data_IF_653825937117
#
_entry.id   IF_653825937117
#
_cell.length_a   1.000
_cell.length_b   1.000
_cell.length_c   1.000
_cell.angle_alpha   90.00
_cell.angle_beta   90.00
_cell.angle_gamma   90.00
#
_symmetry.space_group_name_H-M   'P 1'
#
loop_
_entity.id
_entity.type
_entity.pdbx_description
1 polymer ?
#
# COMPACT_ATOMS: atom_id res chain seq x y z
N UNK A 1 13.81 -5.53 7.69
CA UNK A 1 14.82 -6.92 7.45
C UNK A 1 14.85 -6.99 8.62
N UNK A 2 16.00 -6.25 9.39
CA UNK A 2 16.67 -6.98 10.97
C UNK A 2 15.37 -7.49 11.77
N UNK A 3 14.85 -6.51 11.97
CA UNK A 3 13.39 -6.57 12.56
C UNK A 3 12.37 -7.72 12.38
N UNK A 4 12.30 -8.11 11.16
CA UNK A 4 11.40 -8.92 10.11
C UNK A 4 12.29 -10.04 10.10
N UNK A 5 13.55 -10.68 10.59
CA UNK A 5 14.18 -11.53 10.54
C UNK A 5 14.95 -12.13 11.64
N UNK A 6 14.01 -11.82 13.14
CA UNK A 6 14.64 -11.48 14.24
C UNK A 6 14.96 -12.97 14.79
N UNK A 7 14.08 -14.11 14.52
CA UNK A 7 14.36 -15.62 14.92
C UNK A 7 15.26 -16.59 14.16
N UNK A 8 15.34 -16.37 13.36
CA UNK A 8 16.52 -16.91 12.53
C UNK A 8 18.07 -16.24 13.11
N UNK A 9 17.99 -14.96 13.14
CA UNK A 9 19.40 -13.95 13.83
C UNK A 9 19.61 -15.38 15.12
N UNK A 10 18.58 -14.52 15.60
CA UNK A 10 18.90 -15.50 17.39
C UNK A 10 18.93 -16.67 17.45
N UNK A 11 18.87 -17.34 16.37
CA UNK A 11 18.79 -18.87 16.25
C UNK A 11 20.37 -19.66 15.66
N UNK A 12 20.48 -18.47 14.49
CA UNK A 12 21.69 -18.94 13.97
C UNK A 12 22.91 -18.09 13.92
N UNK A 13 23.08 -17.08 14.15
CA UNK A 13 23.64 -15.64 14.22
C UNK A 13 23.75 -14.97 15.63
N UNK A 14 23.91 -15.63 16.86
CA UNK A 14 23.94 -14.83 18.06
C UNK A 14 24.78 -13.51 18.22
N UNK A 15 26.14 -13.80 17.78
CA UNK A 15 27.44 -13.41 18.20
C UNK A 15 27.46 -12.58 17.08
N UNK A 16 26.66 -12.08 16.00
CA UNK A 16 27.53 -11.39 14.75
C UNK A 16 26.34 -10.22 15.33
N UNK A 17 27.18 -9.32 14.99
CA UNK A 17 26.66 -7.91 15.13
C UNK A 17 25.78 -7.40 14.07
N UNK A 18 24.11 -6.30 14.14
CA UNK A 18 23.74 -6.18 13.84
C UNK A 18 23.43 -4.83 13.34
N UNK A 19 23.87 -4.43 11.84
CA UNK A 19 24.25 -2.90 11.70
C UNK A 19 23.24 -2.51 10.75
N UNK A 20 21.91 -1.63 11.30
CA UNK A 20 20.96 -1.04 10.47
C UNK A 20 22.01 -0.21 9.45
N UNK A 21 21.10 -0.38 8.77
CA UNK A 21 21.52 0.16 6.87
C UNK A 21 20.26 1.09 5.97
N UNK A 22 20.80 1.64 5.29
CA UNK A 22 19.51 2.58 4.87
C UNK A 22 18.73 2.01 3.41
N UNK A 23 18.59 0.73 2.91
CA UNK A 23 17.89 0.07 2.44
C UNK A 23 18.63 -1.89 2.08
N UNK A 24 18.58 -2.86 2.05
CA UNK A 24 18.29 -3.90 1.57
C UNK A 24 19.35 -3.67 0.42
N UNK A 25 19.29 -3.46 0.00
CA UNK A 25 20.13 -3.27 -1.51
C UNK A 25 21.23 -2.43 -1.50
N UNK A 26 21.52 -1.94 -0.28
CA UNK A 26 22.41 -1.53 0.31
C UNK A 26 23.45 -2.11 0.92
N UNK A 27 22.98 -2.82 1.76
CA UNK A 27 23.37 -4.14 2.83
C UNK A 27 23.95 -5.24 1.76
N UNK A 28 23.32 -5.36 1.05
CA UNK A 28 24.16 -6.32 -0.46
C UNK A 28 25.33 -5.72 -0.96
N UNK A 29 25.43 -4.28 -1.24
CA UNK A 29 26.57 -3.84 -1.67
C UNK A 29 27.69 -3.86 -0.80
N UNK A 30 27.36 -3.28 0.70
CA UNK A 30 28.82 -3.24 1.50
C UNK A 30 29.02 -4.59 1.52
N UNK A 31 28.01 -5.38 2.13
CA UNK A 31 28.77 -6.92 2.38
C UNK A 31 29.42 -7.63 0.51
N UNK A 32 29.01 -6.65 -0.29
CA UNK A 32 30.08 -7.26 -1.24
C UNK A 32 31.68 -7.02 -1.20
N UNK A 33 31.79 -5.87 -0.57
CA UNK A 33 33.41 -5.07 -0.68
C UNK A 33 34.00 -5.35 0.88
N UNK A 34 32.85 -6.08 2.02
CA UNK A 34 33.58 -6.36 3.27
C UNK A 34 33.89 -7.60 3.48
N UNK A 35 34.96 -8.12 3.80
CA UNK A 35 34.89 -9.49 4.25
C UNK A 35 34.04 -9.68 5.37
N UNK A 36 33.77 -10.76 5.21
CA UNK A 36 33.02 -11.39 6.70
C UNK A 36 31.78 -10.85 7.29
N UNK A 37 31.62 -9.44 6.12
CA UNK A 37 30.31 -8.84 6.08
C UNK A 37 29.05 -10.51 5.86
N UNK A 38 27.64 -9.91 6.30
CA UNK A 38 26.69 -10.28 5.15
C UNK A 38 25.56 -9.79 5.41
N UNK A 39 24.65 -9.82 4.33
CA UNK A 39 23.29 -9.06 4.36
C UNK A 39 22.22 -9.56 4.17
N UNK A 40 20.83 -9.31 4.71
CA UNK A 40 19.76 -9.82 4.33
C UNK A 40 19.15 -9.00 3.32
N UNK A 41 19.15 -9.78 2.08
CA UNK A 41 18.31 -8.63 1.36
C UNK A 41 17.52 -9.87 0.18
N UNK A 42 17.54 -9.56 -0.83
CA UNK A 42 16.55 -10.43 -1.89
C UNK A 42 17.40 -10.66 -2.68
N UNK A 43 16.83 -12.34 -3.10
CA UNK A 43 17.70 -13.31 -4.13
C UNK A 43 18.34 -12.46 -5.49
N UNK A 44 17.09 -11.49 -5.66
CA UNK A 44 17.80 -10.35 -6.96
C UNK A 44 18.91 -9.70 -6.65
N UNK A 45 18.49 -9.00 -5.29
CA UNK A 45 20.17 -8.39 -4.90
C UNK A 45 21.52 -8.93 -4.78
N UNK A 46 21.22 -9.92 -4.32
CA UNK A 46 22.51 -11.41 -4.06
C UNK A 46 23.24 -11.48 -5.55
N UNK A 47 22.71 -11.74 -6.79
CA UNK A 47 22.54 -12.07 -7.67
C UNK A 47 23.58 -10.87 -8.22
N UNK A 48 22.86 -9.80 -8.35
CA UNK A 48 23.32 -8.31 -8.32
C UNK A 48 24.95 -8.01 -8.36
N UNK A 49 24.93 -8.18 -7.12
CA UNK A 49 25.99 -7.77 -6.23
C UNK A 49 26.78 -9.28 -6.10
N UNK A 50 26.75 -10.37 -6.85
CA UNK A 50 27.83 -11.67 -6.83
C UNK A 50 27.74 -12.39 -5.47
N UNK A 51 26.60 -11.87 -4.59
CA UNK A 51 27.04 -12.46 -3.25
C UNK A 51 26.13 -13.69 -2.97
N UNK A 52 27.16 -14.69 -2.22
CA UNK A 52 25.94 -16.25 -2.00
C UNK A 52 25.33 -16.43 -0.95
N UNK A 53 23.74 -16.71 -1.53
CA UNK A 53 22.85 -17.06 -0.46
C UNK A 53 23.18 -17.82 0.30
N UNK A 54 23.15 -17.42 1.79
CA UNK A 54 23.58 -18.37 2.71
C UNK A 54 22.31 -19.65 3.18
N UNK A 55 21.69 -18.83 3.78
CA UNK A 55 19.60 -19.54 3.84
C UNK A 55 18.97 -18.56 2.89
N UNK A 56 17.81 -19.04 2.66
CA UNK A 56 16.48 -18.57 2.43
C UNK A 56 15.42 -18.53 3.43
N UNK A 57 14.29 -17.82 2.89
CA UNK A 57 13.04 -17.83 3.90
C UNK A 57 13.49 -17.41 4.90
N UNK A 58 14.07 -16.66 5.69
CA UNK A 58 14.44 -16.09 6.94
C UNK A 58 13.73 -15.15 7.75
N UNK A 59 12.72 -14.79 7.06
CA UNK A 59 11.81 -13.95 7.70
C UNK A 59 10.58 -14.73 8.73
N UNK A 60 10.31 -13.56 9.85
CA UNK A 60 9.96 -14.03 10.48
C UNK A 60 8.36 -15.05 10.24
N UNK A 61 7.67 -14.05 9.29
CA UNK A 61 6.29 -14.08 8.58
C UNK A 61 6.31 -14.59 7.27
N UNK A 62 5.98 -15.67 7.13
CA UNK A 62 5.97 -16.22 5.59
C UNK A 62 4.84 -15.25 4.30
N UNK A 63 4.13 -14.93 5.16
CA UNK A 63 3.07 -14.22 3.94
C UNK A 63 3.32 -13.07 4.21
N UNK A 64 4.51 -12.27 3.91
CA UNK A 64 4.59 -10.99 4.12
C UNK A 64 4.83 -10.27 2.44
N UNK A 65 3.64 -9.81 2.01
CA UNK A 65 3.19 -9.23 1.50
C UNK A 65 3.13 -7.55 0.73
N UNK A 66 4.02 -7.02 -0.13
CA UNK A 66 4.20 -5.73 -0.48
C UNK A 66 2.80 -5.78 -1.49
N UNK A 67 2.26 -4.30 -1.57
CA UNK A 67 1.01 -4.60 -2.75
C UNK A 67 1.95 -2.77 -3.30
N UNK A 68 2.18 -2.90 -4.60
CA UNK A 68 2.29 -1.95 -5.62
C UNK A 68 1.32 -1.20 -6.77
N UNK A 69 1.38 -0.12 -7.01
CA UNK A 69 0.86 0.21 -8.27
C UNK A 69 1.73 0.91 -9.17
N UNK A 70 0.66 0.57 -10.38
CA UNK A 70 1.64 0.89 -11.38
C UNK A 70 0.96 2.50 -11.85
N UNK A 71 1.62 3.28 -11.61
CA UNK A 71 1.02 4.83 -12.47
C UNK A 71 1.10 5.42 -13.28
N UNK A 72 0.29 5.64 -14.27
CA UNK A 72 0.66 6.07 -15.72
C UNK A 72 -0.49 7.20 -15.58
N UNK A 73 -0.50 8.20 -16.99
CA UNK A 73 -1.06 9.32 -17.52
C UNK A 73 -2.71 8.89 -17.99
N UNK A 74 -2.71 7.41 -18.41
CA UNK A 74 -4.10 7.06 -18.73
C UNK A 74 -4.41 5.49 -17.69
N UNK A 75 -5.69 5.53 -17.76
CA UNK A 75 -6.36 4.11 -17.33
C UNK A 75 -7.02 3.04 -18.54
N UNK A 76 -6.52 1.85 -18.09
CA UNK A 76 -7.62 1.15 -19.51
C UNK A 76 -9.17 0.77 -19.21
N UNK A 77 -10.10 0.90 -19.79
CA UNK A 77 -11.61 0.42 -19.66
C UNK A 77 -11.65 -0.67 -18.50
N UNK A 78 -13.06 -0.47 -18.42
CA UNK A 78 -13.52 -1.65 -17.10
C UNK A 78 -13.27 -2.96 -17.65
N UNK A 79 -12.50 -3.82 -16.79
CA UNK A 79 -12.24 -5.27 -17.14
C UNK A 79 -13.67 -6.14 -16.13
N UNK A 80 -14.37 -5.16 -15.60
CA UNK A 80 -15.65 -5.68 -15.12
C UNK A 80 -14.95 -6.58 -13.63
N UNK A 81 -13.36 -6.64 -12.97
CA UNK A 81 -13.19 -7.11 -12.12
C UNK A 81 -11.95 -5.81 -11.69
N UNK A 82 -12.75 -4.96 -11.32
CA UNK A 82 -11.78 -3.21 -11.18
C UNK A 82 -11.86 -2.78 -9.93
N UNK A 83 -11.07 -1.71 -9.48
CA UNK A 83 -10.88 -1.31 -8.04
C UNK A 83 -11.02 -0.13 -8.25
N UNK A 84 -11.19 0.94 -7.68
CA UNK A 84 -11.07 2.38 -8.03
C UNK A 84 -10.92 3.42 -6.73
N UNK A 85 -9.46 3.70 -6.70
CA UNK A 85 -9.14 4.60 -5.75
C UNK A 85 -8.98 6.10 -5.95
N UNK A 86 -9.51 6.85 -5.34
CA UNK A 86 -9.79 8.07 -5.18
C UNK A 86 -9.72 8.60 -3.60
N UNK A 87 -9.98 9.92 -3.22
CA UNK A 87 -9.85 10.77 -1.86
C UNK A 87 -10.95 11.79 -1.74
N UNK A 88 -11.57 11.84 -0.76
CA UNK A 88 -12.46 13.17 -0.46
C UNK A 88 -12.61 13.85 0.73
N UNK A 89 -12.64 14.52 0.84
CA UNK A 89 -12.87 15.52 2.19
C UNK A 89 -14.43 15.77 2.87
N UNK A 90 -14.37 15.73 4.13
CA UNK A 90 -16.02 16.03 4.52
C UNK A 90 -15.66 16.71 5.99
N UNK A 91 -16.20 18.07 5.85
CA UNK A 91 -16.93 18.89 6.70
C UNK A 91 -17.59 18.07 7.79
N UNK A 92 -15.67 18.79 9.05
CA UNK A 92 -15.42 17.75 10.52
C UNK A 92 -16.31 18.78 11.40
N UNK A 93 -16.75 19.81 11.25
CA UNK A 93 -18.16 20.91 11.41
C UNK A 93 -19.42 19.90 11.88
N UNK A 94 -19.49 18.84 10.71
CA UNK A 94 -20.67 18.06 10.84
C UNK A 94 -20.66 16.72 11.62
N UNK A 95 -21.08 16.55 12.75
CA UNK A 95 -21.07 14.92 13.36
C UNK A 95 -21.56 14.33 12.38
N UNK A 96 -20.52 12.95 12.43
CA UNK A 96 -21.48 11.79 11.03
C UNK A 96 -21.06 12.11 9.88
N UNK A 97 -20.34 13.07 9.63
CA UNK A 97 -20.00 13.75 8.16
C UNK A 97 -19.33 12.09 7.35
N UNK A 98 -18.65 11.54 7.60
CA UNK A 98 -17.65 10.52 6.99
C UNK A 98 -18.74 9.36 7.34
N UNK A 99 -19.67 9.10 7.87
CA UNK A 99 -20.52 8.06 8.10
C UNK A 99 -21.30 8.61 6.80
N UNK A 100 -22.02 9.27 6.77
CA UNK A 100 -23.03 9.55 5.66
C UNK A 100 -22.16 9.81 4.26
N UNK A 101 -20.93 9.69 4.43
CA UNK A 101 -19.98 9.42 3.23
C UNK A 101 -20.44 8.05 2.60
N UNK A 102 -19.49 7.22 3.79
CA UNK A 102 -19.62 5.95 3.53
C UNK A 102 -21.08 5.27 3.40
N UNK A 103 -22.08 5.53 3.80
CA UNK A 103 -23.53 5.59 3.54
C UNK A 103 -23.70 5.43 2.26
N UNK A 104 -23.52 6.06 1.33
CA UNK A 104 -23.31 5.71 0.01
C UNK A 104 -23.10 4.82 -0.37
N UNK A 105 -21.57 4.35 -1.03
CA UNK A 105 -21.59 3.03 -1.07
C UNK A 105 -22.25 2.06 -0.36
N UNK A 106 -22.52 2.02 0.94
CA UNK A 106 -23.70 0.85 1.61
C UNK A 106 -24.86 0.61 0.53
N UNK A 107 -25.32 2.32 0.25
CA UNK A 107 -26.67 2.22 -0.37
C UNK A 107 -26.22 1.90 -2.24
N UNK A 108 -25.69 1.79 -2.64
CA UNK A 108 -24.96 1.29 -4.06
C UNK A 108 -24.91 -0.46 -4.07
N UNK A 109 -24.62 -0.99 -2.74
CA UNK A 109 -23.69 -2.02 -2.25
C UNK A 109 -22.37 -2.11 -3.33
N UNK A 110 -21.69 -1.28 -2.77
CA UNK A 110 -20.24 -0.98 -3.51
C UNK A 110 -19.47 -1.60 -2.31
N UNK A 111 -18.70 -2.24 -2.46
CA UNK A 111 -17.66 -3.40 -1.21
C UNK A 111 -16.38 -1.95 -0.84
N UNK A 112 -16.38 -1.07 0.04
CA UNK A 112 -14.78 -0.85 0.38
C UNK A 112 -14.00 -1.69 0.86
N UNK A 113 -13.06 -1.76 0.19
CA UNK A 113 -11.67 -2.63 0.35
C UNK A 113 -10.46 -2.08 1.05
N UNK A 114 -10.06 -0.81 1.16
CA UNK A 114 -9.56 0.37 1.70
C UNK A 114 -10.00 1.56 2.48
N UNK A 115 -9.70 1.97 3.56
CA UNK A 115 -9.75 3.02 3.72
C UNK A 115 -8.52 3.73 4.91
N UNK A 116 -7.72 5.27 4.59
CA UNK A 116 -7.21 5.52 5.03
C UNK A 116 -7.26 7.21 5.33
N UNK A 117 -7.15 7.91 6.85
CA UNK A 117 -6.78 9.30 7.12
C UNK A 117 -5.73 9.88 7.39
N UNK A 118 -5.64 10.84 6.37
CA UNK A 118 -4.09 11.87 6.67
C UNK A 118 -4.69 13.17 6.72
N UNK A 119 -4.02 14.26 7.64
CA UNK A 119 -4.03 15.30 7.56
C UNK A 119 -3.96 16.36 6.49
N UNK A 120 -4.89 17.31 6.04
CA UNK A 120 -4.27 17.68 4.46
C UNK A 120 -3.65 18.98 4.33
N UNK A 121 -3.09 19.03 5.54
CA UNK A 121 -1.67 20.15 5.67
C UNK A 121 -2.36 21.71 4.76
N UNK A 122 -3.80 21.70 4.48
CA UNK A 122 -3.86 23.20 3.96
C UNK A 122 -4.88 23.82 5.03
N UNK A 123 -5.49 23.45 5.57
CA UNK A 123 -6.08 23.78 6.84
C UNK A 123 -6.17 23.03 8.07
N UNK A 124 -6.01 23.98 8.90
CA UNK A 124 -5.90 22.99 10.95
C UNK A 124 -7.54 22.39 10.22
N UNK A 125 -7.25 20.61 11.12
CA UNK A 125 -8.08 20.13 11.34
C UNK A 125 -8.89 19.44 9.87
N UNK A 126 -8.66 19.79 8.87
CA UNK A 126 -9.19 19.00 7.63
C UNK A 126 -8.29 17.47 7.43
N UNK A 127 -8.96 17.04 7.16
CA UNK A 127 -8.55 15.48 6.67
C UNK A 127 -8.69 15.09 5.33
N UNK A 128 -8.19 14.53 4.96
CA UNK A 128 -7.94 13.41 3.34
C UNK A 128 -8.26 12.13 3.72
N UNK A 129 -9.62 11.79 3.24
CA UNK A 129 -9.99 10.60 3.46
C UNK A 129 -9.48 9.78 1.98
N UNK A 130 -8.29 8.74 1.86
CA UNK A 130 -7.87 7.81 0.76
C UNK A 130 -9.03 6.83 0.77
N UNK A 131 -10.01 5.92 -0.25
CA UNK A 131 -10.67 5.09 -0.47
C UNK A 131 -10.25 3.93 -1.73
N UNK A 132 -10.47 3.24 -1.21
CA UNK A 132 -10.51 2.12 -2.24
C UNK A 132 -11.75 1.38 -2.49
N UNK A 133 -12.52 0.97 -3.38
CA UNK A 133 -13.46 0.40 -3.75
C UNK A 133 -13.88 -0.42 -4.71
N UNK A 134 -14.38 -1.19 -5.08
CA UNK A 134 -15.00 -2.26 -6.19
C UNK A 134 -15.27 -1.49 -6.89
N UNK A 135 -15.23 -1.87 -8.39
CA UNK A 135 -15.98 -1.16 -9.47
C UNK A 135 -14.99 -0.26 -10.36
N UNK A 136 -15.23 -0.49 -11.53
CA UNK A 136 -14.74 0.80 -12.45
C UNK A 136 -15.25 2.30 -12.35
N UNK A 137 -14.73 2.65 -12.54
CA UNK A 137 -15.13 4.55 -12.80
C UNK A 137 -16.61 4.68 -13.83
N UNK A 138 -16.30 3.88 -14.64
CA UNK A 138 -17.38 3.41 -15.74
C UNK A 138 -18.46 2.93 -15.35
N UNK A 139 -18.81 2.54 -14.49
CA UNK A 139 -19.92 1.49 -13.92
C UNK A 139 -20.84 2.13 -13.29
N UNK A 140 -22.26 1.85 -13.49
CA UNK A 140 -23.40 2.77 -13.12
C UNK A 140 -23.06 3.38 -11.85
N UNK A 141 -23.73 2.11 -10.63
CA UNK A 141 -23.50 2.35 -9.48
C UNK A 141 -21.95 2.94 -8.56
N UNK A 142 -21.67 3.08 -9.37
CA UNK A 142 -20.31 3.82 -9.05
C UNK A 142 -20.01 5.46 -9.72
N UNK A 143 -20.63 5.47 -10.64
CA UNK A 143 -21.29 6.61 -11.22
C UNK A 143 -22.16 7.30 -10.06
N UNK A 144 -23.43 6.69 -10.28
CA UNK A 144 -24.15 7.31 -9.08
C UNK A 144 -24.01 7.55 -7.68
N UNK A 145 -23.00 6.67 -7.18
CA UNK A 145 -22.52 6.65 -5.83
C UNK A 145 -21.37 7.92 -6.05
N UNK A 146 -21.03 8.46 -6.77
CA UNK A 146 -19.71 9.55 -6.88
C UNK A 146 -20.66 10.69 -6.90
N UNK A 147 -21.30 10.91 -7.19
CA UNK A 147 -22.62 11.80 -7.64
C UNK A 147 -23.28 12.47 -6.73
N UNK A 148 -23.45 11.48 -5.91
CA UNK A 148 -23.87 11.40 -4.45
C UNK A 148 -23.13 12.00 -3.69
N UNK A 149 -21.56 11.22 -3.36
CA UNK A 149 -20.63 11.39 -2.66
C UNK A 149 -20.30 13.18 -3.04
N UNK A 150 -20.51 14.11 -4.06
CA UNK A 150 -19.90 15.08 -4.15
C UNK A 150 -20.93 15.71 -3.66
N UNK A 151 -22.07 15.49 -3.00
CA UNK A 151 -23.18 16.58 -2.65
C UNK A 151 -22.93 16.19 -1.52
N UNK A 152 -22.15 15.52 -0.71
CA UNK A 152 -22.39 15.53 0.88
C UNK A 152 -20.38 15.40 1.28
N UNK A 153 -19.64 15.64 0.30
CA UNK A 153 -18.43 15.72 0.51
C UNK A 153 -18.10 17.37 0.36
N UNK A 154 -16.73 17.67 0.57
CA UNK A 154 -16.36 19.32 0.36
C UNK A 154 -15.64 19.08 -0.85
N UNK A 155 -14.84 17.97 -1.02
CA UNK A 155 -13.88 17.62 -2.15
C UNK A 155 -14.13 16.45 -2.62
N UNK A 156 -13.84 15.60 -3.74
CA UNK A 156 -13.92 14.15 -3.94
C UNK A 156 -13.18 14.23 -5.47
N UNK A 157 -11.70 13.56 -5.29
CA UNK A 157 -10.80 13.60 -6.43
C UNK A 157 -10.69 12.06 -6.40
N UNK A 158 -10.79 11.83 -7.89
CA UNK A 158 -10.76 10.01 -8.37
C UNK A 158 -9.32 10.34 -8.53
N UNK A 159 -8.44 9.29 -7.94
CA UNK A 159 -7.04 9.32 -8.65
C UNK A 159 -6.93 8.01 -10.23
N UNK A 160 -7.94 7.09 -9.71
CA UNK A 160 -7.85 5.65 -11.22
C UNK A 160 -8.80 4.79 -10.43
N UNK A 161 -9.21 4.25 -11.92
CA UNK A 161 -9.21 2.60 -11.42
C UNK A 161 -8.52 1.81 -12.45
N UNK A 162 -8.61 0.51 -11.94
CA UNK A 162 -7.31 -0.25 -12.34
C UNK A 162 -7.83 -1.66 -12.11
N UNK A 163 -7.49 -2.68 -12.88
CA UNK A 163 -7.96 -4.18 -12.58
C UNK A 163 -7.32 -4.83 -11.53
N UNK A 164 -8.54 -5.55 -10.47
CA UNK A 164 -7.90 -6.13 -9.55
C UNK A 164 -7.22 -7.56 -9.50
N UNK A 165 -5.85 -7.23 -9.30
CA UNK A 165 -4.99 -8.29 -8.71
C UNK A 165 -6.13 -9.78 -8.32
N UNK A 166 -5.86 -10.74 -8.72
CA UNK A 166 -6.07 -12.00 -8.33
C UNK A 166 -5.52 -12.29 -6.08
N UNK A 167 -6.30 -12.60 -5.71
CA UNK A 167 -5.62 -12.70 -4.31
C UNK A 167 -4.48 -13.99 -4.58
N UNK A 168 -3.74 -13.51 -3.64
CA UNK A 168 -1.95 -14.76 -3.86
C UNK A 168 -2.69 -15.61 -3.10
#
# INVERSE_FOLDING_TARGET
ALGQCSKWLNAKMRNVQRVPVSSTSHAAELASKESGAGAICSSVCAEIYGLKILDRDIEDLQDNTTRFFIIGQSYDGPTGHDKTIFSFTVDHRQPGALCNALAVFKQHNINITKIDSRPSHQHHWHYIFILEVEGHIEDEPLKVAFTELNNCCVDVNIIGSYPRSKEL
#
